data_IF_151262766602
#
_entry.id   IF_151262766602
#
_cell.length_a   1.000
_cell.length_b   1.000
_cell.length_c   1.000
_cell.angle_alpha   90.00
_cell.angle_beta   90.00
_cell.angle_gamma   90.00
#
_symmetry.space_group_name_H-M   'P 1'
#
loop_
_entity.id
_entity.type
_entity.pdbx_description
1 polymer ?
#
# COMPACT_ATOMS: atom_id res chain seq x y z
N UNK A 1 -44.96 68.75 45.12
CA UNK A 1 -44.45 69.00 46.36
C UNK A 1 -43.83 67.08 45.96
N UNK A 2 -43.01 66.98 46.25
CA UNK A 2 -41.62 66.06 45.86
C UNK A 2 -41.93 64.44 46.32
N UNK A 3 -41.25 63.85 44.80
CA UNK A 3 -40.47 62.97 45.33
C UNK A 3 -40.87 61.66 44.36
N UNK A 4 -39.86 61.22 43.46
CA UNK A 4 -38.75 60.93 43.38
C UNK A 4 -39.06 58.99 43.39
N UNK A 5 -38.52 57.89 42.44
CA UNK A 5 -37.50 57.85 41.72
C UNK A 5 -37.56 55.97 40.99
N UNK A 6 -37.29 55.85 39.96
CA UNK A 6 -36.84 54.99 38.97
C UNK A 6 -36.78 52.98 39.59
N UNK A 7 -37.19 52.46 38.19
CA UNK A 7 -37.39 51.33 37.82
C UNK A 7 -36.21 50.53 38.11
N UNK A 8 -36.11 49.59 38.45
CA UNK A 8 -34.99 48.36 37.67
C UNK A 8 -35.65 47.06 37.87
N UNK A 9 -35.68 46.46 36.51
CA UNK A 9 -36.03 45.19 36.18
C UNK A 9 -34.99 44.53 36.51
N UNK A 10 -35.45 42.73 36.73
CA UNK A 10 -34.36 41.70 36.96
C UNK A 10 -34.93 40.08 36.45
N UNK A 11 -34.68 39.95 35.63
CA UNK A 11 -34.98 38.69 34.71
C UNK A 11 -34.32 37.11 35.03
N UNK A 12 -34.98 36.51 35.35
CA UNK A 12 -34.70 35.25 35.91
C UNK A 12 -33.85 34.23 34.83
N UNK A 13 -32.82 33.55 35.78
CA UNK A 13 -32.20 32.17 35.04
C UNK A 13 -32.98 31.09 35.84
N UNK A 14 -33.29 29.49 35.58
CA UNK A 14 -33.63 28.88 36.18
C UNK A 14 -32.66 27.70 36.83
N UNK A 15 -33.25 27.04 37.92
CA UNK A 15 -32.93 26.05 39.40
C UNK A 15 -32.20 24.80 38.42
N UNK A 16 -31.34 24.23 39.01
CA UNK A 16 -31.13 22.91 39.47
C UNK A 16 -31.72 22.15 40.77
N UNK A 17 -31.74 20.88 40.25
CA UNK A 17 -32.40 19.67 41.15
C UNK A 17 -30.95 19.01 42.19
N UNK A 18 -31.51 18.72 43.06
CA UNK A 18 -30.67 18.79 44.83
C UNK A 18 -30.99 17.56 45.40
N UNK A 19 -29.65 17.18 46.32
CA UNK A 19 -29.98 16.70 47.91
C UNK A 19 -28.42 16.65 48.19
N UNK A 20 -28.35 16.84 49.96
CA UNK A 20 -28.92 17.31 51.07
C UNK A 20 -27.42 17.29 52.31
N UNK A 21 -27.69 18.05 52.86
CA UNK A 21 -26.83 18.55 53.43
C UNK A 21 -26.12 18.04 55.40
N UNK A 22 -24.64 18.63 55.64
CA UNK A 22 -24.61 19.14 57.25
C UNK A 22 -23.75 20.23 57.17
N UNK A 23 -24.28 21.45 57.90
CA UNK A 23 -23.54 21.86 59.12
C UNK A 23 -22.18 22.25 59.42
N UNK A 24 -22.06 23.72 59.13
CA UNK A 24 -21.27 24.43 60.20
C UNK A 24 -20.15 24.23 61.13
N UNK A 25 -19.14 25.24 60.84
CA UNK A 25 -19.16 26.74 60.93
C UNK A 25 -17.40 27.24 60.29
N UNK A 26 -18.39 28.61 60.23
CA UNK A 26 -17.10 29.81 60.05
C UNK A 26 -15.89 29.96 61.10
N UNK A 27 -15.18 30.34 60.65
CA UNK A 27 -14.36 31.99 61.57
C UNK A 27 -13.16 32.49 60.74
N UNK A 28 -13.45 33.78 60.48
CA UNK A 28 -12.15 34.75 60.33
C UNK A 28 -10.96 34.68 59.66
N UNK A 29 -10.23 35.40 59.17
CA UNK A 29 -8.94 35.51 58.68
C UNK A 29 -8.15 36.51 59.56
N UNK A 30 -6.77 36.05 59.72
CA UNK A 30 -5.81 37.18 60.40
C UNK A 30 -4.26 36.76 59.37
N UNK A 31 -4.15 37.62 58.79
CA UNK A 31 -3.01 37.71 57.35
C UNK A 31 -2.04 38.92 57.92
N UNK A 32 -0.81 38.30 58.58
CA UNK A 32 0.38 38.97 58.46
C UNK A 32 0.83 39.26 57.17
N UNK A 33 1.35 40.60 56.74
CA UNK A 33 2.45 40.79 55.81
C UNK A 33 3.66 40.73 56.13
N UNK A 34 3.67 39.87 55.19
CA UNK A 34 5.82 39.43 55.23
C UNK A 34 6.08 40.12 53.67
N UNK A 35 7.06 40.96 53.69
CA UNK A 35 7.81 41.38 52.89
C UNK A 35 8.83 40.76 51.74
N UNK A 36 8.70 40.69 50.38
CA UNK A 36 9.10 39.98 49.40
C UNK A 36 10.79 39.91 49.77
N UNK A 37 11.25 38.60 50.03
CA UNK A 37 12.93 38.26 49.72
C UNK A 37 12.95 38.50 48.02
N UNK A 38 14.85 38.67 48.12
CA UNK A 38 14.97 39.07 47.04
C UNK A 38 15.04 37.47 46.44
N UNK A 39 14.93 37.78 44.76
CA UNK A 39 15.04 36.70 43.50
C UNK A 39 16.73 36.78 43.14
N UNK A 40 16.93 35.48 44.09
CA UNK A 40 17.73 35.12 43.10
C UNK A 40 17.99 34.14 41.91
N UNK A 41 18.59 34.55 41.01
CA UNK A 41 18.68 33.83 39.79
C UNK A 41 19.18 32.27 39.45
N UNK A 42 18.46 31.63 39.61
CA UNK A 42 19.16 30.03 39.57
C UNK A 42 19.56 29.63 38.20
N UNK A 43 20.97 29.26 38.37
CA UNK A 43 21.66 29.46 37.19
C UNK A 43 20.72 28.01 35.92
N UNK A 44 20.74 28.11 34.67
CA UNK A 44 20.32 27.04 33.98
C UNK A 44 20.35 25.85 34.36
N UNK A 45 19.73 24.89 34.73
CA UNK A 45 19.37 23.14 34.43
C UNK A 45 20.03 22.46 34.20
N UNK A 46 20.00 21.34 34.70
CA UNK A 46 21.19 20.27 34.68
C UNK A 46 21.04 20.01 33.21
N UNK A 47 22.11 19.28 32.47
CA UNK A 47 22.18 18.64 31.08
C UNK A 47 21.61 17.53 31.05
N UNK A 48 20.23 17.54 30.77
CA UNK A 48 19.80 16.25 30.23
C UNK A 48 20.37 15.44 29.56
N UNK A 49 21.62 14.35 29.89
CA UNK A 49 21.99 13.60 28.99
C UNK A 49 21.19 12.60 28.52
N UNK A 50 20.41 12.68 27.68
CA UNK A 50 19.01 11.40 27.13
C UNK A 50 20.66 10.20 26.77
N UNK A 51 20.92 9.48 27.59
CA UNK A 51 21.44 8.22 27.50
C UNK A 51 20.24 6.91 26.87
N UNK A 52 20.75 6.71 25.68
CA UNK A 52 19.80 5.59 24.74
C UNK A 52 19.63 4.63 25.99
N UNK A 53 18.54 3.73 26.04
CA UNK A 53 18.32 2.77 26.82
C UNK A 53 18.64 1.64 26.53
N UNK A 54 18.85 0.27 26.98
CA UNK A 54 19.33 -1.09 26.64
C UNK A 54 18.52 -1.39 24.87
N UNK A 55 18.84 -1.40 24.02
CA UNK A 55 17.90 -1.71 22.65
C UNK A 55 17.91 -2.99 22.71
N UNK A 56 16.41 -3.81 22.96
CA UNK A 56 16.57 -5.32 22.40
C UNK A 56 16.25 -5.85 21.41
N UNK A 57 16.85 -6.32 20.81
CA UNK A 57 16.59 -6.94 19.07
C UNK A 57 15.33 -8.25 19.71
N UNK A 58 14.39 -7.86 18.75
CA UNK A 58 13.16 -8.55 18.80
C UNK A 58 13.19 -9.16 16.94
N UNK A 59 12.81 -10.62 16.59
CA UNK A 59 12.56 -11.28 15.70
C UNK A 59 10.96 -11.67 15.79
N UNK A 60 10.22 -11.12 14.81
CA UNK A 60 8.93 -10.84 14.84
C UNK A 60 9.00 -12.11 13.07
N UNK A 61 8.27 -12.90 13.48
CA UNK A 61 7.68 -13.52 11.61
C UNK A 61 6.30 -13.70 11.63
N UNK A 62 5.91 -12.97 11.05
CA UNK A 62 4.28 -12.95 10.45
C UNK A 62 3.58 -12.30 11.73
N UNK A 63 3.97 -11.63 12.60
CA UNK A 63 2.90 -10.53 13.77
C UNK A 63 3.52 -11.56 14.71
N UNK A 64 4.06 -12.76 14.86
CA UNK A 64 4.30 -13.43 16.05
C UNK A 64 5.86 -12.74 16.68
N UNK A 65 6.41 -12.85 17.56
CA UNK A 65 7.45 -13.34 18.17
C UNK A 65 8.27 -14.23 18.40
N UNK A 66 9.18 -14.83 17.52
CA UNK A 66 10.35 -15.37 17.60
C UNK A 66 11.60 -15.44 18.17
N UNK A 67 11.84 -16.97 18.81
CA UNK A 67 12.94 -17.26 19.93
C UNK A 67 13.95 -16.71 18.75
N UNK A 68 14.97 -16.19 19.27
CA UNK A 68 16.19 -15.75 18.70
C UNK A 68 17.50 -17.04 17.86
N UNK A 69 16.98 -17.88 18.59
CA UNK A 69 17.61 -19.09 17.88
C UNK A 69 16.59 -20.33 17.20
N UNK A 70 15.36 -19.76 17.54
CA UNK A 70 14.21 -20.36 15.46
C UNK A 70 14.59 -19.39 14.67
N UNK A 71 15.23 -18.13 15.01
CA UNK A 71 15.07 -16.99 13.98
C UNK A 71 16.66 -17.28 13.14
N UNK A 72 17.25 -17.95 13.67
CA UNK A 72 18.72 -18.21 13.59
C UNK A 72 18.57 -19.50 13.06
N UNK A 73 17.82 -20.84 13.12
CA UNK A 73 17.66 -22.05 12.53
C UNK A 73 16.50 -21.65 11.02
N UNK A 74 15.76 -20.78 11.02
CA UNK A 74 15.44 -19.73 9.66
C UNK A 74 16.02 -18.85 8.90
N UNK A 75 17.48 -18.87 9.41
CA UNK A 75 18.50 -18.48 8.56
C UNK A 75 19.97 -18.74 8.28
N UNK A 76 19.47 -20.28 7.93
CA UNK A 76 20.80 -21.39 7.67
C UNK A 76 21.80 -20.72 6.84
N UNK A 77 22.47 -20.28 7.11
CA UNK A 77 24.18 -20.27 6.88
C UNK A 77 24.80 -18.98 7.68
N UNK A 78 25.52 -19.15 8.59
CA UNK A 78 25.99 -18.51 9.80
C UNK A 78 25.21 -17.34 10.21
N UNK A 79 23.99 -17.13 9.48
CA UNK A 79 22.52 -15.88 10.53
C UNK A 79 22.95 -14.95 9.28
N UNK A 80 23.03 -15.20 8.13
CA UNK A 80 23.24 -14.23 7.29
C UNK A 80 21.90 -14.59 6.03
N UNK A 81 21.58 -13.63 5.48
CA UNK A 81 20.21 -13.28 4.86
C UNK A 81 20.99 -14.24 3.48
N UNK A 82 20.42 -15.24 2.71
CA UNK A 82 21.09 -15.64 1.91
C UNK A 82 20.39 -15.08 0.15
N UNK A 83 20.86 -15.04 -0.74
CA UNK A 83 20.38 -14.11 -2.04
C UNK A 83 19.41 -15.47 -2.49
N UNK A 84 18.25 -14.74 -2.93
CA UNK A 84 17.81 -16.28 -4.17
C UNK A 84 18.34 -16.43 -5.18
N UNK A 85 19.73 -15.57 -5.52
CA UNK A 85 20.44 -15.66 -6.58
C UNK A 85 21.89 -15.30 -6.18
N UNK A 86 22.81 -16.46 -5.42
CA UNK A 86 23.78 -16.16 -4.83
C UNK A 86 24.81 -15.34 -5.98
N UNK A 87 24.59 -15.43 -7.40
CA UNK A 87 25.70 -14.77 -8.26
C UNK A 87 24.87 -13.32 -8.69
N UNK A 88 24.42 -13.13 -7.90
CA UNK A 88 24.02 -11.58 -8.33
C UNK A 88 24.27 -10.56 -6.48
N UNK A 89 24.62 -9.44 -6.68
CA UNK A 89 24.83 -8.67 -5.21
C UNK A 89 23.83 -8.20 -4.58
N UNK A 90 22.47 -7.93 -5.59
CA UNK A 90 21.21 -7.43 -5.43
C UNK A 90 20.08 -8.28 -5.17
N UNK A 91 19.34 -7.87 -4.24
CA UNK A 91 17.69 -8.62 -4.56
C UNK A 91 16.68 -8.20 -5.40
N UNK A 92 16.96 -6.69 -6.09
CA UNK A 92 16.35 -6.77 -6.54
C UNK A 92 17.14 -6.01 -7.71
N UNK A 93 16.26 -6.34 -9.37
CA UNK A 93 17.24 -5.60 -10.80
C UNK A 93 16.03 -4.93 -11.41
N UNK A 94 16.43 -4.41 -11.94
CA UNK A 94 15.41 -3.60 -13.32
C UNK A 94 15.25 -4.09 -14.50
N UNK A 95 13.37 -4.60 -14.50
CA UNK A 95 13.22 -5.53 -15.58
C UNK A 95 14.14 -5.04 -17.14
N UNK A 96 13.60 -5.58 -17.72
CA UNK A 96 13.92 -5.51 -19.52
C UNK A 96 13.18 -4.22 -19.78
N UNK A 97 12.89 -3.72 -19.44
CA UNK A 97 11.91 -2.45 -19.75
C UNK A 97 10.92 -2.08 -21.27
N UNK A 98 10.54 -1.52 -21.65
CA UNK A 98 9.18 -1.21 -23.04
C UNK A 98 8.40 -1.66 -22.60
N UNK A 99 7.83 -2.32 -21.52
CA UNK A 99 6.29 -2.29 -21.55
C UNK A 99 6.02 -0.95 -20.20
N UNK A 100 4.54 -0.45 -20.64
CA UNK A 100 4.21 0.58 -19.88
C UNK A 100 2.53 0.33 -19.55
N UNK A 101 1.99 0.83 -18.45
CA UNK A 101 0.91 1.26 -18.10
C UNK A 101 0.32 2.20 -18.25
N UNK A 102 -0.55 2.77 -18.37
CA UNK A 102 -0.80 4.03 -19.01
C UNK A 102 -2.60 4.33 -18.22
N UNK A 103 -2.67 4.91 -17.44
CA UNK A 103 -4.38 4.85 -17.40
C UNK A 103 -4.71 5.84 -17.59
N UNK A 104 -5.54 5.77 -18.35
CA UNK A 104 -6.88 7.15 -19.15
C UNK A 104 -8.27 6.89 -17.73
N UNK A 105 -8.67 6.29 -16.82
CA UNK A 105 -9.49 6.13 -16.25
C UNK A 105 -9.12 7.76 -15.37
N UNK A 106 -10.77 8.07 -14.62
CA UNK A 106 -11.35 9.15 -14.07
C UNK A 106 -10.48 8.48 -12.59
N UNK A 107 -10.11 7.54 -12.01
CA UNK A 107 -9.59 6.89 -10.92
C UNK A 107 -8.57 5.79 -10.82
N UNK A 108 -7.44 5.10 -10.21
CA UNK A 108 -6.96 4.65 -10.05
C UNK A 108 -7.18 3.17 -10.33
N UNK A 109 -6.72 2.49 -10.87
CA UNK A 109 -6.66 0.68 -10.74
C UNK A 109 -4.94 0.26 -10.13
N UNK A 110 -5.13 -0.48 -9.14
CA UNK A 110 -4.04 -1.09 -9.10
C UNK A 110 -3.81 -2.40 -9.49
N UNK A 111 -2.54 -2.52 -10.04
CA UNK A 111 -2.16 -3.97 -10.54
C UNK A 111 -0.86 -4.36 -10.15
N UNK A 112 -1.52 -5.87 -9.18
CA UNK A 112 -0.48 -6.12 -8.04
C UNK A 112 0.59 -7.53 -8.84
N UNK A 113 1.37 -7.83 -8.20
CA UNK A 113 2.37 -8.58 -8.06
C UNK A 113 3.19 -9.27 -6.59
N UNK A 114 2.91 -10.69 -7.09
CA UNK A 114 3.43 -11.20 -6.00
C UNK A 114 4.89 -10.91 -5.87
N UNK A 115 5.94 -11.01 -4.45
CA UNK A 115 7.46 -10.71 -4.16
C UNK A 115 7.88 -11.88 -4.61
N UNK A 116 7.87 -12.94 -6.20
CA UNK A 116 8.31 -14.26 -6.47
C UNK A 116 9.51 -13.80 -6.62
N UNK A 117 10.77 -14.54 -6.51
CA UNK A 117 10.40 -15.66 -5.23
C UNK A 117 10.37 -15.22 -4.00
N UNK A 118 9.99 -15.51 -3.46
CA UNK A 118 9.91 -14.86 -2.14
C UNK A 118 9.03 -15.29 -1.01
N UNK A 119 8.35 -14.59 -0.44
CA UNK A 119 6.91 -15.18 0.74
C UNK A 119 5.75 -15.27 -0.47
N UNK A 120 5.73 -15.31 -1.43
CA UNK A 120 4.41 -15.06 -2.30
C UNK A 120 3.33 -14.04 -1.96
N UNK A 121 3.72 -13.20 -1.40
CA UNK A 121 2.72 -11.93 -0.53
C UNK A 121 2.55 -10.98 -1.90
N UNK A 122 1.56 -10.61 -2.10
CA UNK A 122 0.83 -9.72 -3.01
C UNK A 122 1.30 -7.97 -2.97
N UNK A 123 2.10 -7.97 -2.39
CA UNK A 123 3.17 -6.78 -1.65
C UNK A 123 4.00 -5.73 -2.79
N UNK A 124 3.86 -6.63 -4.35
CA UNK A 124 4.68 -5.72 -5.51
C UNK A 124 3.25 -4.59 -6.18
N UNK A 125 3.30 -3.83 -5.42
CA UNK A 125 1.76 -3.01 -5.99
C UNK A 125 2.37 -2.00 -7.29
N UNK A 126 1.70 -1.92 -8.19
CA UNK A 126 1.79 -1.20 -9.72
C UNK A 126 0.78 0.24 -9.78
N UNK A 127 1.07 1.49 -9.13
CA UNK A 127 -0.69 1.97 -8.89
C UNK A 127 -0.24 3.57 -9.95
N UNK A 128 -0.68 2.85 -11.27
CA UNK A 128 -0.86 4.02 -11.95
C UNK A 128 -1.93 5.44 -11.92
N UNK A 129 -1.65 6.38 -11.30
CA UNK A 129 -2.87 7.23 -11.27
C UNK A 129 -3.73 7.80 -12.27
N UNK A 130 -4.47 8.62 -12.20
CA UNK A 130 -5.36 9.30 -13.62
C UNK A 130 -4.48 9.97 -14.40
N UNK A 131 -4.06 9.53 -15.47
CA UNK A 131 -3.90 10.31 -16.74
C UNK A 131 -2.01 9.66 -16.42
N UNK A 132 -1.62 8.80 -15.62
CA UNK A 132 -0.60 8.65 -15.17
C UNK A 132 0.21 6.92 -16.10
N UNK A 133 1.71 7.50 -16.88
CA UNK A 133 1.97 6.42 -17.48
C UNK A 133 3.36 6.05 -16.61
N UNK A 134 3.27 4.60 -16.16
CA UNK A 134 4.17 3.94 -15.23
C UNK A 134 4.96 2.64 -15.78
N UNK A 135 6.19 2.89 -15.45
CA UNK A 135 6.54 1.23 -15.74
C UNK A 135 6.28 -0.27 -15.52
N UNK A 136 5.75 -0.71 -16.01
CA UNK A 136 5.87 -2.38 -15.52
C UNK A 136 6.66 -3.32 -15.52
N UNK A 137 7.19 -3.85 -14.81
CA UNK A 137 8.33 -4.93 -14.58
C UNK A 137 8.29 -6.09 -15.50
N UNK A 138 9.43 -6.12 -16.39
CA UNK A 138 9.55 -6.95 -17.59
C UNK A 138 10.35 -7.83 -17.42
N UNK A 139 10.50 -9.11 -16.51
CA UNK A 139 11.28 -10.16 -16.52
C UNK A 139 12.09 -10.46 -17.36
N UNK A 140 13.14 -10.95 -17.48
CA UNK A 140 14.41 -11.55 -18.76
C UNK A 140 14.41 -12.72 -18.18
N UNK A 141 13.80 -13.68 -19.47
CA UNK A 141 14.58 -14.97 -19.25
C UNK A 141 15.81 -15.34 -19.01
N UNK A 142 16.76 -14.97 -19.33
CA UNK A 142 18.11 -14.82 -19.54
C UNK A 142 18.82 -14.60 -18.46
N UNK A 143 18.15 -13.44 -17.33
CA UNK A 143 18.56 -13.05 -15.90
C UNK A 143 18.09 -13.18 -15.67
N UNK A 144 16.71 -13.20 -15.02
CA UNK A 144 15.72 -13.58 -13.90
C UNK A 144 16.21 -14.65 -13.41
N UNK A 145 15.47 -14.91 -12.26
CA UNK A 145 15.25 -15.92 -11.69
C UNK A 145 14.51 -17.29 -12.27
N UNK A 146 15.29 -18.54 -12.23
CA UNK A 146 14.98 -19.86 -12.74
C UNK A 146 14.49 -20.70 -12.02
N UNK A 147 12.96 -21.59 -12.00
CA UNK A 147 12.19 -22.20 -11.24
C UNK A 147 12.15 -23.20 -11.57
N UNK A 148 12.56 -24.72 -11.26
CA UNK A 148 12.12 -25.92 -11.37
C UNK A 148 13.34 -26.04 -12.87
N UNK A 149 14.52 -25.71 -13.47
CA UNK A 149 15.05 -25.30 -14.71
C UNK A 149 13.95 -24.54 -16.08
N UNK A 150 13.12 -23.91 -14.87
CA UNK A 150 12.43 -23.18 -16.60
C UNK A 150 12.48 -21.58 -15.99
N UNK A 151 12.50 -20.68 -16.78
CA UNK A 151 12.43 -19.23 -16.99
C UNK A 151 10.79 -18.64 -16.51
N UNK A 152 11.29 -17.68 -15.60
CA UNK A 152 9.92 -17.17 -14.51
C UNK A 152 10.12 -15.91 -15.97
N UNK A 153 8.58 -15.30 -15.55
CA UNK A 153 7.59 -14.65 -16.01
C UNK A 153 6.97 -13.47 -15.08
N UNK A 154 6.35 -12.81 -15.40
CA UNK A 154 5.50 -12.02 -14.38
C UNK A 154 4.31 -12.10 -15.00
N UNK A 155 3.63 -12.05 -13.59
CA UNK A 155 2.14 -11.72 -13.58
C UNK A 155 1.80 -11.05 -12.61
N UNK A 156 -0.04 -9.87 -13.57
CA UNK A 156 0.00 -8.94 -12.74
C UNK A 156 -1.60 -9.18 -12.51
N UNK A 157 -2.10 -8.89 -11.24
CA UNK A 157 -3.57 -8.95 -10.64
C UNK A 157 -4.18 -7.68 -10.79
N UNK A 158 -5.00 -7.60 -11.90
CA UNK A 158 -5.58 -5.79 -12.29
C UNK A 158 -6.69 -6.11 -11.49
N UNK A 159 -6.60 -4.87 -10.54
CA UNK A 159 -8.15 -4.86 -9.73
C UNK A 159 -9.07 -3.91 -10.15
N UNK A 160 -10.01 -3.65 -10.03
CA UNK A 160 -11.04 -2.62 -10.68
C UNK A 160 -10.93 -1.39 -9.92
N UNK A 161 -11.16 0.00 -11.02
CA UNK A 161 -10.90 0.97 -10.21
C UNK A 161 -11.35 1.68 -9.09
N UNK A 162 -10.58 2.18 -8.42
CA UNK A 162 -11.17 3.30 -6.92
C UNK A 162 -10.61 2.16 -5.78
N UNK A 163 -10.07 1.00 -6.24
CA UNK A 163 -9.71 0.40 -4.81
C UNK A 163 -8.38 0.99 -4.08
N UNK A 164 -7.76 1.20 -3.14
CA UNK A 164 -6.90 1.24 -2.72
C UNK A 164 -6.01 0.33 -2.68
N UNK A 165 -4.60 0.40 -2.01
CA UNK A 165 -3.86 -0.17 -2.31
C UNK A 165 -3.78 -1.96 -1.79
N UNK A 166 -3.90 -1.28 -0.54
CA UNK A 166 -4.68 -2.27 0.99
C UNK A 166 -5.40 -3.45 0.71
N UNK A 167 -6.42 -2.97 0.05
CA UNK A 167 -7.38 -3.98 -0.01
C UNK A 167 -7.30 -4.37 -1.78
N UNK A 168 -6.54 -3.79 -2.63
CA UNK A 168 -6.61 -4.26 -3.97
C UNK A 168 -5.28 -4.92 -4.06
N UNK A 169 -3.84 -4.88 -3.60
CA UNK A 169 -2.91 -6.34 -3.95
C UNK A 169 -2.48 -6.74 -1.83
N UNK A 170 -4.03 -7.95 -1.77
CA UNK A 170 -3.60 -8.50 -0.95
C UNK A 170 -4.63 -9.61 -1.56
N UNK A 171 -3.83 -11.13 -0.77
CA UNK A 171 -4.79 -12.21 -0.51
C UNK A 171 -6.26 -12.44 -0.86
N UNK A 172 -6.57 -11.67 0.39
CA UNK A 172 -7.83 -11.52 0.79
C UNK A 172 -8.60 -10.16 1.35
N UNK A 173 -9.05 -9.74 0.06
CA UNK A 173 -9.56 -8.28 0.56
C UNK A 173 -10.62 -7.92 1.24
N UNK A 174 -10.74 -7.40 2.18
CA UNK A 174 -11.80 -7.22 2.86
C UNK A 174 -13.09 -6.41 2.45
N UNK A 175 -12.95 -5.72 1.15
CA UNK A 175 -13.92 -4.92 0.77
C UNK A 175 -14.57 -5.56 -0.67
N UNK A 176 -13.86 -6.65 -1.54
CA UNK A 176 -14.12 -7.01 -2.49
C UNK A 176 -13.69 -8.58 -2.70
N UNK A 177 -14.06 -9.23 -1.84
CA UNK A 177 -13.67 -10.80 -1.32
C UNK A 177 -13.61 -12.03 -2.08
N UNK A 178 -14.49 -11.76 -3.41
CA UNK A 178 -14.29 -11.91 -4.82
C UNK A 178 -14.04 -11.59 -6.29
N UNK A 179 -13.73 -10.23 -6.07
CA UNK A 179 -13.28 -9.59 -6.94
C UNK A 179 -11.61 -8.40 -7.12
N UNK A 180 -11.33 -8.54 -5.92
CA UNK A 180 -10.07 -8.14 -5.75
C UNK A 180 -8.32 -9.03 -5.12
N UNK A 181 -7.32 -8.30 -5.60
CA UNK A 181 -6.56 -9.20 -4.69
C UNK A 181 -6.69 -9.92 -5.85
N UNK A 182 -6.28 -11.39 -4.89
CA UNK A 182 -6.08 -12.49 -5.84
C UNK A 182 -6.90 -13.11 -6.31
N UNK A 183 -8.65 -12.82 -6.27
CA UNK A 183 -9.27 -12.50 -6.99
C UNK A 183 -10.07 -11.45 -7.87
N UNK A 184 -9.33 -10.45 -8.52
CA UNK A 184 -8.92 -9.88 -9.24
C UNK A 184 -9.19 -10.37 -10.85
N UNK A 185 -10.22 -9.93 -11.43
CA UNK A 185 -10.90 -9.87 -12.54
C UNK A 185 -10.11 -10.50 -13.66
N UNK A 186 -9.02 -9.79 -13.91
CA UNK A 186 -7.97 -10.22 -15.03
C UNK A 186 -6.46 -10.05 -14.54
N UNK A 187 -5.78 -10.77 -15.54
CA UNK A 187 -4.39 -11.40 -15.17
C UNK A 187 -3.93 -10.03 -16.20
N UNK A 188 -3.02 -9.98 -16.54
CA UNK A 188 -1.77 -9.67 -17.57
C UNK A 188 -0.05 -10.22 -17.10
N UNK A 189 0.21 -10.61 -18.06
CA UNK A 189 1.23 -11.71 -18.15
C UNK A 189 2.81 -10.51 -18.88
N UNK A 190 3.68 -10.73 -18.87
CA UNK A 190 4.49 -9.98 -19.44
C UNK A 190 5.90 -11.01 -19.09
N UNK A 191 7.16 -11.16 -19.94
CA UNK A 191 7.85 -11.78 -19.81
C UNK A 191 8.73 -11.55 -21.53
N UNK A 192 10.30 -11.11 -21.14
CA UNK A 192 10.77 -11.17 -22.43
C UNK A 192 11.77 -12.45 -22.28
N UNK A 193 11.33 -13.36 -23.58
CA UNK A 193 12.32 -14.56 -23.43
C UNK A 193 13.62 -14.54 -24.45
N UNK A 194 13.77 -15.97 -24.49
CA UNK A 194 15.39 -16.12 -24.57
C UNK A 194 15.62 -15.33 -26.28
N UNK A 195 14.96 -15.69 -26.95
CA UNK A 195 14.78 -15.03 -28.69
C UNK A 195 14.69 -13.77 -28.65
N UNK A 196 14.84 -12.61 -27.37
CA UNK A 196 14.86 -11.61 -27.41
C UNK A 196 13.80 -10.26 -27.04
N UNK A 197 12.21 -11.23 -27.80
CA UNK A 197 10.93 -10.78 -27.80
C UNK A 197 10.23 -10.53 -26.39
N UNK A 198 9.41 -9.51 -26.25
CA UNK A 198 8.64 -9.53 -24.89
C UNK A 198 7.25 -9.82 -25.29
N UNK A 199 6.26 -11.54 -24.79
CA UNK A 199 5.39 -11.52 -25.19
C UNK A 199 4.41 -10.86 -23.68
N UNK A 200 3.25 -9.77 -24.32
CA UNK A 200 1.86 -8.97 -23.58
C UNK A 200 0.73 -10.05 -23.94
N UNK A 201 0.41 -10.70 -22.38
CA UNK A 201 -1.09 -10.84 -22.51
C UNK A 201 -2.07 -10.58 -21.51
N UNK A 202 -3.15 -10.74 -22.04
CA UNK A 202 -4.45 -10.19 -21.07
C UNK A 202 -5.07 -11.44 -21.07
N UNK A 203 -5.50 -11.90 -19.97
CA UNK A 203 -6.62 -13.20 -19.91
C UNK A 203 -7.42 -13.41 -18.41
N UNK A 204 -8.35 -13.96 -18.27
CA UNK A 204 -8.96 -14.12 -17.22
C UNK A 204 -8.26 -14.39 -16.25
N UNK A 205 -8.46 -14.08 -14.73
CA UNK A 205 -7.86 -15.41 -13.71
C UNK A 205 -8.42 -16.14 -13.25
N UNK A 206 -8.75 -17.49 -14.54
CA UNK A 206 -9.57 -18.30 -14.40
C UNK A 206 -8.67 -19.35 -13.64
N UNK A 207 -8.83 -20.68 -13.04
CA UNK A 207 -10.50 -20.63 -12.11
C UNK A 207 -10.53 -19.85 -10.93
N UNK A 208 -9.36 -18.93 -10.46
CA UNK A 208 -9.62 -18.41 -9.27
C UNK A 208 -10.35 -17.84 -9.17
N UNK A 209 -10.94 -16.76 -10.20
CA UNK A 209 -12.35 -15.50 -10.37
C UNK A 209 -13.28 -15.90 -11.04
N UNK A 210 -14.01 -15.61 -10.90
CA UNK A 210 -15.21 -15.26 -12.32
C UNK A 210 -15.90 -13.38 -12.18
N UNK A 211 -15.20 -12.67 -10.97
CA UNK A 211 -15.16 -10.68 -11.56
C UNK A 211 -15.00 -10.81 -12.99
N UNK A 212 -15.68 -9.47 -12.83
CA UNK A 212 -15.63 -8.83 -14.60
C UNK A 212 -15.01 -7.82 -14.07
N UNK A 213 -14.32 -7.47 -14.58
CA UNK A 213 -13.44 -5.78 -14.91
C UNK A 213 -14.25 -4.39 -15.08
N UNK A 214 -14.01 -3.68 -14.69
CA UNK A 214 -15.26 -2.38 -14.99
C UNK A 214 -14.74 -1.32 -16.10
N UNK A 215 -13.61 -1.68 -16.81
CA UNK A 215 -13.10 -0.90 -17.64
C UNK A 215 -12.44 -2.22 -18.84
N UNK A 216 -11.92 -1.13 -20.05
CA UNK A 216 -11.32 -1.75 -20.54
C UNK A 216 -9.98 -1.69 -20.76
N UNK A 217 -9.24 -2.66 -21.60
CA UNK A 217 -7.78 -2.63 -21.62
C UNK A 217 -7.25 -3.09 -22.85
N UNK A 218 -6.65 -2.44 -23.74
CA UNK A 218 -5.64 -2.44 -24.99
C UNK A 218 -4.39 -2.74 -24.78
N UNK A 219 -4.27 -3.28 -25.47
CA UNK A 219 -2.00 -2.95 -25.78
C UNK A 219 -1.92 -2.62 -27.45
N UNK A 220 -1.31 -1.07 -26.54
CA UNK A 220 -0.95 -0.09 -28.05
C UNK A 220 0.60 -0.29 -28.01
N UNK A 221 1.34 0.66 -29.36
CA UNK A 221 2.40 0.98 -29.17
C UNK A 221 3.23 -0.15 -30.73
N UNK A 222 4.73 -0.31 -30.34
CA UNK A 222 5.29 -1.10 -31.36
C UNK A 222 5.01 -2.89 -31.15
N UNK A 223 3.72 -3.21 -30.91
CA UNK A 223 3.42 -4.33 -31.28
C UNK A 223 2.92 -5.17 -32.31
N UNK A 224 2.78 -6.76 -32.06
CA UNK A 224 2.55 -6.89 -33.46
C UNK A 224 1.22 -7.53 -33.94
N UNK A 225 0.57 -7.75 -32.71
CA UNK A 225 -0.64 -8.14 -33.18
C UNK A 225 -1.80 -6.98 -32.23
N UNK A 226 -3.07 -6.66 -32.36
CA UNK A 226 -4.12 -6.72 -31.69
C UNK A 226 -4.09 -7.27 -30.52
N UNK A 227 -4.33 -6.73 -29.02
CA UNK A 227 -4.72 -7.63 -28.03
C UNK A 227 -5.64 -6.65 -26.87
N UNK A 228 -6.67 -7.21 -26.52
CA UNK A 228 -7.76 -5.85 -25.96
C UNK A 228 -8.57 -7.00 -25.01
N UNK A 229 -9.48 -6.39 -24.29
CA UNK A 229 -10.41 -6.85 -23.65
C UNK A 229 -10.83 -5.62 -23.08
N UNK A 230 -12.26 -5.61 -24.48
CA UNK A 230 -13.28 -4.73 -24.69
C UNK A 230 -14.23 -4.73 -24.23
N UNK A 231 -15.58 -4.34 -23.13
CA UNK A 231 -16.75 -4.49 -22.49
C UNK A 231 -16.58 -6.05 -22.13
N UNK A 232 -15.89 -6.23 -21.58
CA UNK A 232 -15.33 -8.19 -21.43
C UNK A 232 -15.32 -8.73 -22.26
N UNK A 233 -15.05 -8.61 -23.45
CA UNK A 233 -15.20 -9.48 -24.89
C UNK A 233 -13.63 -8.99 -25.44
N UNK A 234 -12.67 -10.55 -25.50
CA UNK A 234 -11.42 -10.28 -25.82
C UNK A 234 -11.15 -10.41 -27.45
N UNK A 235 -10.36 -9.37 -27.57
CA UNK A 235 -9.93 -9.23 -29.18
C UNK A 235 -7.94 -9.76 -29.55
N UNK A 236 -8.03 -10.04 -30.98
CA UNK A 236 -7.01 -10.58 -30.70
C UNK A 236 -6.50 -11.78 -29.96
N UNK A 237 -7.20 -12.15 -29.92
CA UNK A 237 -7.07 -13.66 -29.07
C UNK A 237 -8.13 -14.25 -29.25
N UNK A 238 -8.41 -15.51 -28.55
CA UNK A 238 -9.62 -16.60 -28.07
C UNK A 238 -10.15 -15.84 -27.20
N UNK A 239 -11.39 -16.94 -26.85
CA UNK A 239 -12.71 -16.20 -25.66
C UNK A 239 -11.94 -16.42 -24.39
N UNK A 240 -10.79 -16.57 -24.33
CA UNK A 240 -10.09 -16.74 -23.10
C UNK A 240 -8.70 -15.98 -23.05
N UNK A 241 -8.67 -15.16 -23.60
CA UNK A 241 -7.24 -13.95 -23.37
C UNK A 241 -6.93 -13.86 -25.26
N UNK A 242 -6.10 -12.87 -25.06
CA UNK A 242 -4.96 -12.47 -25.82
C UNK A 242 -3.36 -12.39 -25.63
N UNK A 243 -2.56 -12.12 -26.34
CA UNK A 243 -1.33 -11.90 -26.44
C UNK A 243 -0.76 -11.80 -27.69
N UNK A 244 -0.20 -10.08 -27.66
CA UNK A 244 1.12 -9.84 -28.88
C UNK A 244 2.47 -9.95 -28.13
N UNK A 245 3.18 -9.57 -29.12
CA UNK A 245 4.57 -9.48 -29.11
C UNK A 245 5.13 -8.23 -28.99
N UNK A 246 5.96 -7.52 -28.60
CA UNK A 246 6.76 -6.03 -28.43
C UNK A 246 8.34 -7.11 -29.19
N UNK A 247 8.84 -6.87 -30.40
CA UNK A 247 9.83 -7.55 -30.94
C UNK A 247 10.96 -6.97 -30.67
N UNK A 248 12.04 -7.63 -29.99
CA UNK A 248 13.77 -6.99 -29.84
C UNK A 248 13.54 -6.62 -28.75
N UNK A 249 14.91 -5.78 -28.55
CA UNK A 249 15.26 -4.53 -27.39
C UNK A 249 14.72 -3.04 -27.82
N UNK A 250 14.25 -2.88 -28.94
CA UNK A 250 13.34 -1.23 -29.30
C UNK A 250 11.77 -1.29 -29.46
N UNK A 251 11.28 -0.26 -28.91
CA UNK A 251 9.88 0.38 -28.82
C UNK A 251 9.24 -0.03 -27.65
N UNK A 252 8.21 0.09 -27.31
CA UNK A 252 7.03 0.49 -26.42
C UNK A 252 5.75 -0.38 -26.22
N UNK A 253 5.47 -0.94 -25.58
CA UNK A 253 4.49 -1.49 -25.08
C UNK A 253 3.30 -0.77 -24.33
N UNK A 254 2.24 -0.41 -24.42
CA UNK A 254 1.34 0.33 -23.22
C UNK A 254 0.25 -0.48 -23.21
N UNK A 255 0.14 -0.63 -22.06
CA UNK A 255 -0.90 -1.51 -21.58
C UNK A 255 -1.95 -0.09 -21.05
N UNK A 256 -3.09 0.31 -21.45
CA UNK A 256 -4.07 0.59 -21.22
C UNK A 256 -4.74 1.23 -20.88
N UNK A 257 -5.42 1.48 -19.59
CA UNK A 257 -6.96 1.17 -19.15
C UNK A 257 -7.69 2.60 -19.86
N UNK A 258 -9.13 2.31 -19.77
CA UNK A 258 -9.75 3.68 -20.48
C UNK A 258 -11.32 3.16 -19.94
N UNK A 259 -11.98 3.94 -20.47
CA UNK A 259 -13.74 3.77 -19.90
C UNK A 259 -14.21 3.20 -21.01
N UNK A 260 -15.33 2.48 -20.74
CA UNK A 260 -16.08 1.70 -21.35
C UNK A 260 -16.98 2.70 -22.24
#
# INVERSE_FOLDING_TARGET
>A
MKSIVHLTFAATLAATVAAQPQHHHQHQQLHKKHIASPVEKREPDAVTVYKVGPTVTLYELAGEHVAAEKAKEGIEDDGYLELSRPEYDTLCEKGAGGVWIQNDLDETSCVCRTDYPGTESMVIPTIPQPGEKVALTNPSANDYYVWNNLPTTAQYYVNKKGLPVEDACTWNSPVDPKGAGNWAPINIGTGKAADGNTYISIFPNLPTSTAQLDFNIEIIGDVNTKCALIDGQYTGGGSTGCTTTLAGTKGEAIIRFYKN
#
